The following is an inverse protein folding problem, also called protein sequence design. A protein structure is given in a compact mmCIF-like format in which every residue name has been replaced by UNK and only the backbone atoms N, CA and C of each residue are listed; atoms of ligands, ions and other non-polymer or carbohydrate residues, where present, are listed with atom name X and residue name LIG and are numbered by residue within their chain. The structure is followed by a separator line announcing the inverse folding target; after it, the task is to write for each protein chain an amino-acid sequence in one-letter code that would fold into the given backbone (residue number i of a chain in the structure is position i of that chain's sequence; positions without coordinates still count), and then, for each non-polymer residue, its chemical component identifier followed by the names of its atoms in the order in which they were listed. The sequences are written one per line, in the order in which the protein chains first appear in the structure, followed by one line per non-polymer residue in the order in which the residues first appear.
data_IF_772384587739
#
_entry.id   IF_772384587739
#
_cell.length_a   1.000
_cell.length_b   1.000
_cell.length_c   1.000
_cell.angle_alpha   90.00
_cell.angle_beta   90.00
_cell.angle_gamma   90.00
#
_symmetry.space_group_name_H-M   'P 1'
#
loop_
_entity.id
_entity.type
_entity.pdbx_description
1 polymer ?
#
# COMPACT_ATOMS: atom_id res chain seq x y z
N UNK A 1 -3.39 -17.67 20.38
CA UNK A 1 -3.31 -19.12 20.12
C UNK A 1 -3.64 -19.51 18.95
N UNK A 2 -3.01 -20.87 18.93
CA UNK A 2 -2.99 -21.07 17.34
C UNK A 2 -4.28 -21.77 17.37
N UNK A 3 -4.86 -21.10 16.38
CA UNK A 3 -6.08 -22.44 15.72
C UNK A 3 -5.68 -24.02 15.46
N UNK A 4 -5.78 -24.69 16.25
CA UNK A 4 -5.24 -26.31 15.89
C UNK A 4 -6.21 -26.70 14.83
N UNK A 5 -6.86 -26.66 14.07
CA UNK A 5 -7.49 -27.90 13.12
C UNK A 5 -7.30 -28.80 12.78
N UNK A 6 -8.02 -30.15 12.92
CA UNK A 6 -7.95 -30.96 12.59
C UNK A 6 -8.17 -31.53 11.00
N UNK A 7 -6.62 -31.93 10.85
CA UNK A 7 -6.30 -32.45 9.38
C UNK A 7 -7.26 -33.77 8.54
N UNK A 8 -8.38 -34.25 9.35
CA UNK A 8 -9.04 -35.34 8.90
C UNK A 8 -10.68 -34.73 9.17
N UNK A 9 -10.57 -33.40 9.86
CA UNK A 9 -12.18 -33.18 9.63
C UNK A 9 -11.89 -32.85 8.26
N UNK A 10 -13.07 -33.02 7.36
CA UNK A 10 -13.68 -32.51 6.22
C UNK A 10 -14.06 -31.32 6.19
N UNK A 11 -13.18 -30.05 6.30
CA UNK A 11 -13.31 -28.73 6.43
C UNK A 11 -14.00 -28.12 5.37
N UNK A 12 -14.91 -27.12 4.92
CA UNK A 12 -15.08 -26.50 4.13
C UNK A 12 -13.91 -25.57 3.45
N UNK A 13 -14.05 -26.32 1.85
CA UNK A 13 -13.28 -24.78 1.35
C UNK A 13 -13.47 -23.54 0.95
N UNK A 14 -13.01 -21.95 0.85
CA UNK A 14 -13.26 -21.51 -0.06
C UNK A 14 -14.48 -21.03 -0.92
N UNK A 15 -14.31 -22.15 -1.67
CA UNK A 15 -15.61 -22.21 -3.03
C UNK A 15 -16.88 -22.71 -2.21
N UNK A 16 -17.16 -23.38 -0.90
CA UNK A 16 -17.94 -24.42 -0.16
C UNK A 16 -18.82 -22.83 0.81
N UNK A 17 -17.76 -21.31 1.05
CA UNK A 17 -18.18 -20.60 1.54
C UNK A 17 -18.78 -19.16 1.28
N UNK A 18 -19.67 -18.68 2.12
CA UNK A 18 -19.90 -17.39 1.82
C UNK A 18 -19.16 -16.29 1.05
N UNK A 19 -18.86 -15.77 -0.17
CA UNK A 19 -18.16 -14.94 -0.39
C UNK A 19 -19.24 -13.04 -0.75
N UNK A 20 -20.18 -12.89 -0.31
CA UNK A 20 -20.83 -11.64 0.37
C UNK A 20 -21.77 -12.23 1.25
N UNK A 21 -21.84 -10.75 2.09
CA UNK A 21 -22.61 -10.80 3.00
C UNK A 21 -24.10 -10.32 2.80
N UNK A 22 -24.92 -10.26 1.74
CA UNK A 22 -25.65 -9.74 1.41
C UNK A 22 -26.40 -8.46 2.39
N UNK A 23 -25.61 -8.06 2.60
CA UNK A 23 -25.94 -6.56 3.82
C UNK A 23 -25.66 -5.19 2.37
N UNK A 24 -26.31 -3.65 3.28
CA UNK A 24 -25.70 -2.69 2.58
C UNK A 24 -24.07 -2.48 2.87
N UNK A 25 -23.57 -2.45 1.21
CA UNK A 25 -22.20 -2.29 0.71
C UNK A 25 -21.54 -1.02 1.83
N UNK A 26 -20.40 -1.35 1.51
CA UNK A 26 -19.27 0.04 2.25
C UNK A 26 -19.42 1.59 1.83
N UNK A 27 -19.51 2.14 2.26
CA UNK A 27 -19.37 3.90 1.86
C UNK A 27 -17.86 3.91 1.20
N UNK A 28 -18.39 5.00 0.30
CA UNK A 28 -17.07 5.40 -1.06
C UNK A 28 -15.53 5.72 -0.21
N UNK A 29 -15.48 5.88 1.60
CA UNK A 29 -13.80 6.04 1.73
C UNK A 29 -13.60 4.86 2.05
N UNK A 30 -13.95 4.37 2.77
CA UNK A 30 -13.37 2.61 3.21
C UNK A 30 -13.29 2.17 2.27
N UNK A 31 -14.00 1.94 0.96
CA UNK A 31 -13.52 1.53 -0.57
C UNK A 31 -11.99 2.13 -0.79
N UNK A 32 -12.05 3.21 -0.91
CA UNK A 32 -10.83 4.15 -1.89
C UNK A 32 -9.60 4.27 -0.70
N UNK A 33 -9.61 4.12 1.06
CA UNK A 33 -8.55 3.95 1.65
C UNK A 33 -8.30 2.39 1.54
N UNK A 34 -8.54 1.48 1.13
CA UNK A 34 -8.50 0.33 1.71
C UNK A 34 -7.57 -0.04 0.16
N UNK A 35 -8.10 0.20 -0.80
CA UNK A 35 -8.06 0.45 -2.70
C UNK A 35 -6.44 1.38 -2.66
N UNK A 36 -6.22 2.22 -1.83
CA UNK A 36 -4.84 3.36 -2.08
C UNK A 36 -4.00 2.26 -1.42
N UNK A 37 -4.34 1.69 0.07
CA UNK A 37 -3.09 1.32 0.07
C UNK A 37 -2.38 -0.06 -0.10
N UNK A 38 -3.92 -0.92 -0.93
CA UNK A 38 -3.23 -2.32 -1.79
C UNK A 38 -2.57 -1.70 -2.76
N UNK A 39 -3.02 -0.28 -3.84
CA UNK A 39 -2.05 -0.18 -4.72
C UNK A 39 -1.36 0.25 -4.43
N UNK A 40 -0.77 1.25 -3.03
CA UNK A 40 0.51 1.74 -2.80
C UNK A 40 1.44 -0.08 -2.93
N UNK A 41 1.18 -1.01 -2.03
CA UNK A 41 1.58 -1.82 -1.86
C UNK A 41 2.20 -2.39 -2.70
N UNK A 42 1.45 -2.81 -3.93
CA UNK A 42 1.64 -3.44 -5.03
C UNK A 42 2.70 -2.51 -5.77
N UNK A 43 2.57 -1.51 -5.98
CA UNK A 43 3.90 -0.67 -6.42
C UNK A 43 5.14 -0.29 -6.15
N UNK A 44 5.12 -0.82 -4.13
CA UNK A 44 6.37 -0.84 -3.64
C UNK A 44 6.81 -2.18 -3.43
N UNK A 45 6.23 -3.28 -3.83
CA UNK A 45 6.36 -4.71 -3.75
C UNK A 45 6.27 -5.11 -5.25
N UNK A 46 7.02 -4.93 -6.28
CA UNK A 46 6.24 -5.34 -7.73
C UNK A 46 6.65 -7.09 -7.61
N UNK A 47 7.83 -7.57 -7.15
CA UNK A 47 8.34 -8.89 -6.97
C UNK A 47 8.00 -9.56 -6.07
N UNK A 48 7.43 -9.30 -4.73
CA UNK A 48 7.39 -9.74 -3.59
C UNK A 48 5.92 -10.20 -3.63
N UNK A 49 6.34 -11.83 -3.98
CA UNK A 49 5.19 -12.71 -3.99
C UNK A 49 4.61 -13.41 -2.44
N UNK A 50 4.79 -13.40 -1.37
CA UNK A 50 4.76 -13.59 0.13
C UNK A 50 3.82 -12.54 0.23
N UNK A 51 2.86 -12.31 0.03
CA UNK A 51 2.01 -11.17 0.50
C UNK A 51 0.78 -11.33 0.49
N UNK A 52 -0.39 -11.15 0.96
CA UNK A 52 -1.98 -10.75 0.11
C UNK A 52 -2.67 -9.51 1.04
N UNK A 53 -3.22 -8.74 0.45
CA UNK A 53 -3.82 -7.45 1.01
C UNK A 53 -5.70 -7.79 0.51
N UNK A 54 -6.40 -8.65 0.87
CA UNK A 54 -7.74 -8.22 0.95
C UNK A 54 -8.54 -7.11 1.69
N UNK A 55 -9.72 -6.50 0.82
CA UNK A 55 -10.80 -5.68 0.56
C UNK A 55 -11.81 -5.89 0.70
N UNK A 56 -12.52 -6.01 1.91
CA UNK A 56 -14.03 -6.48 2.14
C UNK A 56 -14.26 -7.98 1.76
N UNK A 57 -13.18 -8.26 2.38
CA UNK A 57 -12.76 -9.75 2.37
C UNK A 57 -13.32 -10.86 3.54
N UNK A 58 -13.82 -11.59 3.83
CA UNK A 58 -14.35 -12.58 4.91
C UNK A 58 -13.21 -13.10 5.41
N UNK A 59 -12.80 -13.00 6.65
CA UNK A 59 -11.77 -14.35 7.42
C UNK A 59 -12.65 -15.01 7.78
N UNK A 60 -12.42 -16.59 7.30
CA UNK A 60 -13.09 -17.71 8.35
C UNK A 60 -11.75 -18.56 9.28
N UNK A 61 -12.50 -17.88 10.35
CA UNK A 61 -11.43 -18.50 11.28
C UNK A 61 -12.00 -20.04 11.95
N UNK A 62 -13.49 -20.14 11.68
CA UNK A 62 -14.61 -21.62 12.61
C UNK A 62 -15.13 -21.99 11.22
N UNK A 63 -15.33 -22.86 10.99
CA UNK A 63 -16.53 -23.49 9.66
C UNK A 63 -17.66 -23.12 10.49
N UNK A 64 -18.08 -23.18 11.41
CA UNK A 64 -19.47 -23.44 11.96
C UNK A 64 -19.82 -21.53 12.35
N UNK A 65 -18.76 -21.00 12.23
CA UNK A 65 -19.15 -19.11 12.52
C UNK A 65 -19.06 -18.46 11.07
N UNK A 66 -19.87 -17.25 11.48
CA UNK A 66 -19.42 -16.27 10.69
C UNK A 66 -18.25 -16.03 10.50
N UNK A 67 -18.10 -15.27 9.31
CA UNK A 67 -16.02 -14.92 8.75
C UNK A 67 -16.62 -13.46 9.46
N UNK A 68 -15.42 -13.02 9.87
CA UNK A 68 -15.33 -11.70 10.25
C UNK A 68 -14.90 -10.84 8.83
N UNK A 69 -15.80 -9.77 8.66
CA UNK A 69 -15.07 -8.78 7.50
C UNK A 69 -14.49 -7.57 7.87
N UNK A 70 -13.43 -7.14 7.65
CA UNK A 70 -12.42 -5.96 7.70
C UNK A 70 -12.58 -5.16 6.67
N UNK A 71 -12.94 -3.75 6.74
CA UNK A 71 -12.28 -2.73 5.88
C UNK A 71 -11.27 -3.01 4.77
N UNK A 72 -10.11 -3.82 5.50
CA UNK A 72 -8.92 -4.57 4.94
C UNK A 72 -8.01 -5.35 5.65
N UNK A 73 -7.38 -6.10 5.11
CA UNK A 73 -6.38 -6.55 6.23
C UNK A 73 -4.85 -7.10 5.37
N UNK A 74 -4.12 -7.45 6.00
CA UNK A 74 -2.52 -7.55 5.14
C UNK A 74 -1.98 -8.97 6.06
N UNK A 75 -1.76 -9.69 4.98
CA UNK A 75 -1.60 -11.48 5.66
C UNK A 75 0.39 -11.09 4.76
N UNK A 76 1.33 -11.47 5.06
CA UNK A 76 2.56 -11.35 4.94
C UNK A 76 2.91 -12.57 5.09
N UNK A 77 3.77 -13.31 4.24
CA UNK A 77 4.01 -15.06 4.23
C UNK A 77 3.01 -16.24 3.63
N UNK A 78 1.52 -15.16 2.86
CA UNK A 78 1.00 -16.41 1.89
C UNK A 78 1.20 -15.61 0.70
N UNK A 79 0.89 -16.39 -0.24
CA UNK A 79 1.20 -16.56 -1.99
C UNK A 79 0.24 -14.93 -2.41
N UNK A 80 0.82 -14.43 -2.79
CA UNK A 80 -0.01 -13.13 -3.14
C UNK A 80 -1.12 -13.55 -4.11
N UNK A 81 -0.72 -14.49 -5.27
CA UNK A 81 -1.52 -14.91 -6.35
C UNK A 81 -1.54 -16.21 -5.90
N UNK A 82 -2.76 -17.27 -6.04
CA UNK A 82 -3.39 -18.80 -5.63
C UNK A 82 -2.76 -19.35 -7.10
N UNK A 83 -4.09 -18.67 -7.93
CA UNK A 83 -4.33 -18.99 -9.54
C UNK A 83 -4.85 -17.74 -9.86
N UNK A 84 -5.58 -17.99 -11.34
CA UNK A 84 -6.36 -16.96 -12.03
C UNK A 84 -7.41 -16.65 -11.60
N UNK A 85 -7.77 -17.66 -10.74
CA UNK A 85 -9.75 -17.33 -9.88
C UNK A 85 -9.40 -16.66 -9.03
N UNK A 86 -7.89 -16.01 -8.53
CA UNK A 86 -7.96 -15.49 -7.15
C UNK A 86 -8.37 -15.86 -5.54
N UNK A 87 -8.61 -15.11 -4.89
CA UNK A 87 -8.80 -15.23 -3.63
C UNK A 87 -10.85 -15.05 -3.65
N UNK A 88 -11.75 -16.04 -3.37
CA UNK A 88 -12.86 -15.47 -2.93
C UNK A 88 -12.94 -15.29 -1.30
N UNK A 89 -12.60 -16.38 -0.58
CA UNK A 89 -12.37 -15.74 0.92
C UNK A 89 -10.83 -15.97 1.51
N UNK A 90 -10.56 -15.62 2.58
CA UNK A 90 -9.37 -15.50 3.90
C UNK A 90 -9.68 -16.79 4.31
N UNK A 91 -8.90 -18.38 4.19
CA UNK A 91 -9.69 -19.07 5.00
C UNK A 91 -7.96 -19.46 5.72
N UNK A 92 -8.42 -19.34 7.19
CA UNK A 92 -7.30 -19.58 8.13
C UNK A 92 -6.92 -21.11 7.78
N UNK A 93 -7.75 -21.88 8.05
CA UNK A 93 -7.29 -23.42 7.51
C UNK A 93 -6.83 -24.00 6.58
N UNK A 94 -6.62 -22.87 5.26
CA UNK A 94 -6.20 -23.43 3.99
C UNK A 94 -4.88 -22.55 3.99
N UNK A 95 -5.03 -21.36 4.51
CA UNK A 95 -3.98 -20.49 4.43
C UNK A 95 -2.47 -20.71 5.08
N UNK A 96 -3.22 -21.37 6.59
CA UNK A 96 -2.45 -21.31 7.76
C UNK A 96 -1.57 -19.99 8.16
N UNK A 97 -1.88 -19.13 7.72
CA UNK A 97 -1.62 -17.84 8.82
C UNK A 97 -2.60 -16.84 8.89
N UNK A 98 -2.47 -16.10 10.26
CA UNK A 98 -3.19 -15.19 10.64
C UNK A 98 -2.67 -13.58 9.96
N UNK A 99 -3.58 -13.05 9.63
CA UNK A 99 -3.59 -11.59 9.05
C UNK A 99 -2.26 -10.95 9.87
N UNK A 100 -1.24 -10.41 9.64
CA UNK A 100 -0.55 -9.67 9.87
C UNK A 100 -0.59 -8.41 10.56
N UNK A 101 -1.98 -7.47 9.67
CA UNK A 101 -2.70 -6.48 10.38
C UNK A 101 -3.70 -6.36 9.60
N UNK A 102 -5.08 -5.73 10.43
CA UNK A 102 -6.57 -5.67 10.02
C UNK A 102 -6.46 -4.17 9.96
N UNK A 103 -7.23 -3.37 9.04
CA UNK A 103 -7.72 -2.15 9.09
C UNK A 103 -9.34 -1.51 8.89
N UNK A 104 -9.60 -1.06 10.56
CA UNK A 104 -11.13 -0.58 10.07
C UNK A 104 -11.33 1.19 9.93
N UNK A 105 -12.21 1.47 8.81
CA UNK A 105 -12.62 2.73 8.79
C UNK A 105 -13.88 3.03 9.22
N UNK A 106 -13.81 3.59 10.55
CA UNK A 106 -15.08 4.28 11.08
C UNK A 106 -15.90 4.81 10.50
N UNK A 107 -17.01 4.62 10.04
CA UNK A 107 -18.39 5.37 9.32
C UNK A 107 -18.95 6.45 10.40
N UNK A 108 -19.84 6.67 9.99
CA UNK A 108 -21.66 7.67 11.21
C UNK A 108 -21.57 6.37 12.01
N UNK A 109 -21.73 5.27 11.48
CA UNK A 109 -22.24 4.50 12.61
C UNK A 109 -21.21 3.30 13.09
N UNK A 110 -21.10 3.08 14.40
CA UNK A 110 -20.02 2.34 15.30
C UNK A 110 -20.43 1.37 14.85
N UNK A 111 -19.41 0.24 14.49
CA UNK A 111 -20.00 -1.52 14.13
C UNK A 111 -19.10 -2.10 14.92
N UNK A 112 -18.99 -1.70 16.59
CA UNK A 112 -17.99 -2.42 17.27
C UNK A 112 -16.63 -2.10 17.19
N UNK A 113 -15.78 -1.53 16.27
CA UNK A 113 -14.85 -1.61 16.12
C UNK A 113 -13.61 -1.09 17.18
N UNK A 114 -14.12 -0.51 18.37
CA UNK A 114 -13.41 -0.27 19.63
C UNK A 114 -14.02 -1.68 20.74
N UNK A 115 -14.69 -2.42 20.21
CA UNK A 115 -15.17 -3.34 21.42
C UNK A 115 -14.79 -4.89 20.63
N UNK A 116 -16.18 -5.48 20.40
CA UNK A 116 -16.15 -6.58 19.13
C UNK A 116 -15.06 -7.06 18.56
N UNK A 117 -14.89 -6.67 17.18
CA UNK A 117 -14.05 -6.66 16.69
C UNK A 117 -12.94 -6.93 17.31
N UNK A 118 -12.49 -5.67 17.87
CA UNK A 118 -10.90 -5.27 18.95
C UNK A 118 -10.85 -6.67 19.68
N UNK A 119 -11.52 -7.13 20.10
CA UNK A 119 -11.52 -8.53 20.86
C UNK A 119 -11.49 -9.71 19.95
N UNK A 120 -12.60 -9.78 18.94
CA UNK A 120 -12.07 -10.82 18.10
C UNK A 120 -10.78 -11.12 17.33
N UNK A 121 -10.30 -9.95 16.89
CA UNK A 121 -8.99 -9.46 16.81
C UNK A 121 -7.72 -10.33 17.61
N UNK A 122 -7.92 -9.83 18.70
CA UNK A 122 -6.85 -10.35 19.58
C UNK A 122 -7.16 -11.47 20.15
N UNK A 123 -8.02 -12.74 19.83
CA UNK A 123 -8.03 -13.86 20.27
C UNK A 123 -7.82 -14.61 19.01
N UNK A 124 -7.73 -13.85 17.60
CA UNK A 124 -7.61 -14.75 16.58
C UNK A 124 -5.55 -14.33 16.36
N UNK A 125 -5.30 -13.37 17.10
CA UNK A 125 -3.73 -13.36 17.44
C UNK A 125 -3.29 -11.96 15.94
N UNK A 126 -4.02 -11.41 15.60
CA UNK A 126 -3.79 -10.24 14.89
C UNK A 126 -2.65 -9.38 15.16
N UNK A 127 -1.76 -9.82 14.86
CA UNK A 127 -0.49 -8.60 15.72
C UNK A 127 -0.73 -7.28 15.27
N UNK A 128 -1.31 -6.33 14.16
CA UNK A 128 -1.49 -4.93 14.19
C UNK A 128 -3.02 -4.55 14.26
N UNK A 129 -3.40 -3.95 14.61
CA UNK A 129 -4.95 -3.71 14.57
C UNK A 129 -4.87 -1.86 14.20
N UNK A 130 -5.48 -1.12 13.20
CA UNK A 130 -5.63 0.04 12.36
C UNK A 130 -6.96 0.25 12.65
N UNK A 131 -7.36 1.33 13.31
CA UNK A 131 -8.55 1.98 13.39
C UNK A 131 -8.47 3.49 12.97
N UNK A 132 -9.05 3.71 11.78
CA UNK A 132 -9.02 5.29 11.47
C UNK A 132 -10.51 6.01 11.19
N UNK A 133 -10.70 6.98 12.11
CA UNK A 133 -11.95 6.97 12.21
C UNK A 133 -12.01 9.11 11.61
N UNK A 134 -12.15 9.25 10.18
CA UNK A 134 -12.15 10.47 10.12
C UNK A 134 -13.08 11.56 10.69
N UNK A 135 -14.17 11.28 11.21
CA UNK A 135 -15.07 11.78 11.73
C UNK A 135 -14.71 12.59 13.66
N UNK A 136 -13.89 12.18 14.34
CA UNK A 136 -12.98 12.55 15.17
C UNK A 136 -12.06 13.99 15.30
N UNK A 137 -12.94 14.89 16.36
CA UNK A 137 -12.37 15.99 16.57
C UNK A 137 -11.40 16.37 18.13
N UNK A 138 -11.77 15.47 18.40
CA UNK A 138 -10.53 15.34 20.01
C UNK A 138 -10.13 14.17 20.10
N UNK A 139 -9.93 13.14 19.63
CA UNK A 139 -8.50 11.88 19.49
C UNK A 139 -7.97 11.66 18.44
N UNK A 140 -6.86 11.16 18.38
CA UNK A 140 -6.11 10.80 17.19
C UNK A 140 -7.20 9.89 16.07
N UNK A 141 -7.03 10.62 15.17
CA UNK A 141 -8.07 10.23 13.85
C UNK A 141 -7.86 8.50 13.54
N UNK A 142 -6.46 8.17 13.88
CA UNK A 142 -5.69 6.85 13.16
C UNK A 142 -5.12 6.54 14.78
N UNK A 143 -5.47 5.16 15.41
CA UNK A 143 -5.06 4.82 16.18
C UNK A 143 -4.60 3.48 15.63
N UNK A 144 -3.49 3.00 15.92
CA UNK A 144 -3.01 1.73 15.93
C UNK A 144 -2.01 0.90 17.31
N UNK A 145 -2.83 -0.69 16.37
CA UNK A 145 -2.62 -1.34 18.28
C UNK A 145 -1.88 -2.40 17.87
N UNK A 146 -0.55 -2.87 18.54
CA UNK A 146 -0.13 -4.24 18.64
C UNK A 146 -0.28 -4.94 20.07
N UNK A 147 -0.88 -6.13 19.42
CA UNK A 147 -1.08 -7.45 20.29
C UNK A 147 0.18 -8.05 20.77
N UNK A 148 -0.49 -7.34 22.06
CA UNK A 148 1.18 -8.27 22.77
C UNK A 148 0.30 -8.86 24.07
N UNK A 149 0.58 -9.84 24.90
CA UNK A 149 0.64 -10.60 25.84
C UNK A 149 -1.32 -11.12 25.54
N UNK A 150 -1.92 -11.13 24.99
CA UNK A 150 -2.96 -11.31 24.30
C UNK A 150 -4.03 -9.89 24.57
N UNK A 151 -3.56 -9.20 24.93
CA UNK A 151 -4.02 -7.57 24.71
C UNK A 151 -3.23 -6.61 23.34
N UNK A 152 -4.16 -5.79 23.18
CA UNK A 152 -4.08 -4.74 22.29
C UNK A 152 -3.42 -3.38 22.77
N UNK A 153 -2.24 -3.10 22.69
CA UNK A 153 -1.19 -1.90 23.21
C UNK A 153 -1.31 -1.03 22.11
N UNK A 154 -1.62 0.34 22.64
CA UNK A 154 -1.65 1.58 21.83
C UNK A 154 -0.38 1.67 21.29
N UNK A 155 0.28 2.02 20.06
CA UNK A 155 1.60 2.55 19.69
C UNK A 155 1.44 4.11 19.69
N UNK A 156 2.65 4.40 19.17
CA UNK A 156 2.37 5.81 19.16
C UNK A 156 3.74 6.18 17.98
N UNK A 157 3.46 7.46 17.39
CA UNK A 157 3.84 7.94 16.47
C UNK A 157 3.09 8.69 15.31
N UNK A 158 3.36 9.28 14.68
CA UNK A 158 2.49 9.79 13.14
C UNK A 158 3.70 9.79 12.15
N UNK A 159 4.29 8.70 11.29
CA UNK A 159 3.63 7.30 10.65
C UNK A 159 4.00 6.76 12.34
N UNK A 160 3.30 5.54 12.48
CA UNK A 160 3.39 4.48 13.04
C UNK A 160 4.08 3.25 12.57
N UNK A 161 5.32 3.09 13.12
CA UNK A 161 6.21 2.06 12.35
C UNK A 161 5.70 0.65 12.94
N UNK A 162 5.46 -0.27 11.78
CA UNK A 162 5.28 -1.98 12.08
C UNK A 162 6.30 -2.74 11.76
N UNK A 163 6.91 -3.00 12.76
CA UNK A 163 8.64 -3.43 12.76
C UNK A 163 8.12 -4.78 12.20
N UNK A 164 7.54 -5.93 12.20
CA UNK A 164 6.94 -7.46 11.81
C UNK A 164 6.90 -6.71 10.30
N UNK A 165 6.43 -5.46 9.48
CA UNK A 165 5.58 -5.57 8.39
C UNK A 165 6.87 -4.96 7.52
N UNK A 166 7.97 -3.87 8.31
CA UNK A 166 9.16 -3.55 7.87
C UNK A 166 8.31 -2.38 6.85
N UNK A 167 7.56 -1.46 7.72
CA UNK A 167 6.27 -0.36 7.14
C UNK A 167 5.79 0.78 8.09
N UNK A 168 5.78 1.89 7.57
CA UNK A 168 4.83 2.78 8.67
C UNK A 168 3.59 2.87 7.96
N UNK A 169 2.88 3.18 9.04
CA UNK A 169 1.37 3.44 8.47
C UNK A 169 1.12 4.97 9.24
N UNK A 170 0.57 5.78 8.26
CA UNK A 170 0.05 7.30 8.37
C UNK A 170 -0.66 7.98 7.75
N UNK A 171 -0.32 8.98 8.17
CA UNK A 171 -1.85 9.98 7.82
C UNK A 171 -1.51 11.47 6.85
N UNK A 172 -1.29 11.51 6.10
CA UNK A 172 -1.14 12.83 4.90
C UNK A 172 -2.29 13.15 4.42
N UNK A 173 -2.46 14.86 4.03
CA UNK A 173 -3.68 15.46 2.90
C UNK A 173 -1.96 15.07 1.64
N UNK A 174 -3.70 14.43 0.60
CA UNK A 174 -2.68 14.38 -1.10
C UNK A 174 -4.30 14.39 -1.61
N UNK A 175 -3.95 13.67 -3.00
CA UNK A 175 -4.89 13.79 -3.92
C UNK A 175 -5.16 12.42 -4.14
N UNK A 176 -6.18 11.67 -4.29
CA UNK A 176 -6.12 10.18 -5.24
C UNK A 176 -7.47 10.29 -5.63
N UNK A 177 -7.67 9.89 -6.66
CA UNK A 177 -8.71 9.71 -8.03
C UNK A 177 -9.28 10.89 -7.93
N UNK A 178 -8.54 11.82 -8.15
CA UNK A 178 -9.12 13.23 -7.57
C UNK A 178 -9.42 13.99 -7.00
N UNK A 179 -9.26 13.21 -5.66
CA UNK A 179 -10.59 13.77 -4.55
C UNK A 179 -8.80 14.46 -3.72
N UNK A 180 -9.17 15.60 -2.81
CA UNK A 180 -8.38 15.88 -1.94
C UNK A 180 -8.38 16.01 -0.73
N UNK A 181 -7.83 15.39 0.29
CA UNK A 181 -8.00 14.91 1.74
C UNK A 181 -7.43 14.58 2.56
N UNK A 182 -7.15 13.92 4.00
CA UNK A 182 -6.60 13.17 4.29
C UNK A 182 -6.85 12.03 3.87
N UNK A 183 -5.62 11.46 3.76
CA UNK A 183 -5.54 9.94 3.53
C UNK A 183 -4.73 9.14 4.19
N UNK A 184 -4.76 7.37 4.39
CA UNK A 184 -3.98 6.66 4.63
C UNK A 184 -2.82 6.08 3.89
N UNK A 185 -1.78 5.82 4.48
CA UNK A 185 -0.01 5.78 3.44
C UNK A 185 0.83 4.78 4.27
N UNK A 186 1.42 3.73 3.36
CA UNK A 186 2.39 3.55 3.66
C UNK A 186 3.81 4.46 3.90
N UNK A 187 4.72 4.11 4.43
CA UNK A 187 5.99 4.94 4.84
C UNK A 187 7.12 4.22 5.20
N UNK A 188 8.30 4.59 4.87
CA UNK A 188 9.57 3.94 4.59
C UNK A 188 10.37 3.68 6.36
N UNK A 189 10.90 3.13 6.50
CA UNK A 189 11.77 3.35 7.93
C UNK A 189 12.25 5.05 8.24
N UNK A 190 12.41 5.71 7.05
CA UNK A 190 12.81 6.73 7.51
C UNK A 190 11.65 8.07 7.68
N UNK A 191 10.46 7.43 7.81
CA UNK A 191 9.36 8.24 7.85
C UNK A 191 9.01 9.05 6.83
N UNK A 192 9.65 8.37 5.30
CA UNK A 192 9.09 8.98 3.57
C UNK A 192 7.97 8.60 3.16
N UNK A 193 6.68 9.33 3.45
CA UNK A 193 5.49 8.74 2.47
C UNK A 193 5.98 8.22 1.03
N UNK A 194 5.46 6.99 0.80
CA UNK A 194 5.53 5.98 -0.25
C UNK A 194 4.26 6.72 -1.36
N UNK A 195 4.54 7.34 -2.60
CA UNK A 195 3.79 7.70 -3.76
C UNK A 195 2.43 6.62 -3.85
N UNK A 196 1.52 7.40 -4.25
CA UNK A 196 0.56 6.84 -5.17
C UNK A 196 1.35 6.52 -6.62
N UNK A 197 -0.03 5.54 -7.30
CA UNK A 197 0.07 5.37 -8.76
C UNK A 197 0.00 6.76 -9.48
N UNK A 198 -0.79 7.64 -9.32
CA UNK A 198 -0.98 8.53 -9.86
C UNK A 198 0.23 9.58 -9.40
N UNK A 199 1.05 9.87 -8.48
CA UNK A 199 2.17 10.79 -8.33
C UNK A 199 3.41 9.86 -8.71
N UNK A 200 3.33 8.62 -8.93
CA UNK A 200 4.83 8.29 -9.21
C UNK A 200 4.23 8.71 -10.76
N UNK A 201 3.00 8.54 -11.74
CA UNK A 201 3.24 8.50 -13.17
C UNK A 201 3.67 9.83 -13.25
N UNK A 202 3.13 11.16 -12.07
CA UNK A 202 3.22 12.61 -12.59
C UNK A 202 4.88 12.58 -12.36
N UNK A 203 5.62 12.17 -11.48
CA UNK A 203 6.51 12.39 -11.26
C UNK A 203 7.70 11.86 -12.16
N UNK A 204 7.20 11.01 -12.69
CA UNK A 204 7.70 10.25 -13.73
C UNK A 204 7.90 10.72 -15.10
N UNK A 205 6.76 11.06 -15.75
CA UNK A 205 6.85 12.29 -16.21
C UNK A 205 7.75 13.16 -16.61
N UNK A 206 7.23 13.96 -15.54
CA UNK A 206 7.62 15.75 -15.33
C UNK A 206 9.54 15.54 -15.15
N UNK A 207 10.13 14.60 -14.53
CA UNK A 207 11.50 13.75 -14.81
C UNK A 207 11.68 13.21 -16.44
N UNK A 208 11.03 12.74 -17.03
CA UNK A 208 11.06 12.39 -18.67
C UNK A 208 11.37 13.76 -19.40
N UNK A 209 9.91 14.74 -19.08
CA UNK A 209 10.37 16.00 -19.59
C UNK A 209 11.32 17.01 -19.59
N UNK A 210 12.03 16.91 -18.52
CA UNK A 210 13.22 17.49 -17.73
C UNK A 210 14.38 17.03 -18.43
N UNK A 211 14.34 15.87 -18.57
CA UNK A 211 15.35 14.70 -19.29
C UNK A 211 16.02 14.86 -20.44
N UNK A 212 14.37 15.52 -21.18
CA UNK A 212 14.63 15.70 -22.80
C UNK A 212 14.47 17.08 -23.08
N UNK A 213 14.30 18.05 -22.35
CA UNK A 213 14.66 19.54 -22.62
C UNK A 213 16.35 19.78 -22.37
N UNK A 214 16.96 18.81 -21.56
CA UNK A 214 18.05 18.93 -20.64
C UNK A 214 19.20 18.29 -22.62
N UNK A 215 18.27 17.12 -22.93
CA UNK A 215 19.20 16.50 -24.55
C UNK A 215 18.96 17.44 -25.20
N UNK A 216 17.97 18.01 -25.26
CA UNK A 216 17.75 18.99 -26.55
C UNK A 216 18.30 20.42 -26.68
N UNK A 217 18.47 21.04 -25.11
CA UNK A 217 19.55 21.81 -25.08
C UNK A 217 20.89 21.44 -25.00
N UNK A 218 21.51 20.48 -24.57
CA UNK A 218 23.11 20.17 -25.25
C UNK A 218 23.17 19.64 -26.61
N UNK A 219 22.43 19.29 -27.05
CA UNK A 219 22.33 18.99 -28.98
C UNK A 219 22.42 20.64 -29.54
N UNK A 220 21.93 21.53 -29.17
CA UNK A 220 21.74 22.72 -29.72
C UNK A 220 23.19 22.62 -29.61
N UNK A 221 23.75 23.10 -28.10
CA UNK A 221 24.77 23.88 -28.17
C UNK A 221 26.62 23.13 -28.63
N UNK A 222 26.21 21.45 -28.41
CA UNK A 222 27.11 21.19 -29.22
C UNK A 222 27.07 21.32 -30.81
N UNK A 223 25.79 21.87 -31.03
CA UNK A 223 25.92 21.64 -33.04
C UNK A 223 26.54 23.51 -33.29
N UNK A 224 26.06 24.87 -31.67
CA UNK A 224 26.50 25.97 -32.13
C UNK A 224 28.08 25.89 -32.13
N UNK A 225 28.81 24.79 -30.81
CA UNK A 225 30.13 24.55 -30.79
C UNK A 225 30.84 23.88 -31.85
N UNK A 226 30.34 23.57 -32.46
CA UNK A 226 30.13 22.60 -33.66
C UNK A 226 30.52 23.93 -35.17
N UNK A 227 29.49 24.73 -34.80
CA UNK A 227 29.36 25.72 -35.99
C UNK A 227 30.61 26.84 -35.64
N UNK A 228 30.70 26.95 -34.56
CA UNK A 228 31.60 27.58 -33.98
C UNK A 228 33.20 27.43 -34.66
N UNK A 229 33.38 26.07 -34.30
CA UNK A 229 34.63 25.68 -34.04
C UNK A 229 34.95 25.57 -35.86
N UNK A 230 34.17 25.18 -36.37
CA UNK A 230 34.15 25.38 -38.14
C UNK A 230 34.30 26.76 -38.71
N UNK A 231 33.79 27.55 -38.15
CA UNK A 231 33.82 29.14 -38.64
C UNK A 231 35.62 29.66 -37.79
N UNK A 232 35.78 28.91 -36.88
CA UNK A 232 37.08 29.45 -36.39
C UNK A 232 38.16 29.14 -37.04
N UNK A 233 37.87 27.52 -37.26
CA UNK A 233 39.28 26.86 -38.60
C UNK A 233 39.29 27.52 -39.71
N UNK A 234 37.92 28.10 -40.51
CA UNK A 234 38.23 28.50 -41.80
C UNK A 234 38.53 29.88 -41.66
N UNK A 235 38.51 31.29 -40.65
CA UNK A 235 39.51 32.04 -40.67
C UNK A 235 41.05 32.20 -40.40
N UNK A 236 41.26 30.90 -39.35
CA UNK A 236 42.31 30.69 -39.19
C UNK A 236 43.32 30.34 -40.75
N UNK A 237 42.65 29.26 -41.72
CA UNK A 237 42.87 28.84 -42.99
C UNK A 237 43.18 30.45 -44.32
N UNK A 238 42.07 30.91 -43.87
CA UNK A 238 42.25 32.63 -44.71
C UNK A 238 43.16 33.76 -44.16
N UNK A 239 43.56 33.61 -42.55
CA UNK A 239 44.77 33.99 -42.08
C UNK A 239 45.95 33.39 -42.80
N UNK A 240 45.91 32.37 -43.25
CA UNK A 240 47.37 31.49 -43.48
C UNK A 240 48.15 30.45 -42.45
N UNK A 241 47.10 30.37 -41.34
CA UNK A 241 47.49 29.14 -40.14
C UNK A 241 46.64 28.27 -40.26
N UNK A 242 47.32 26.97 -40.41
CA UNK A 242 47.07 25.58 -40.31
C UNK A 242 46.15 25.22 -38.89
N UNK A 243 45.09 25.64 -39.27
CA UNK A 243 44.27 25.03 -37.87
C UNK A 243 44.31 23.45 -37.48
N UNK A 244 45.12 22.59 -38.26
CA UNK A 244 45.62 21.31 -38.08
C UNK A 244 46.44 21.28 -37.56
N UNK A 245 47.46 22.05 -37.60
CA UNK A 245 48.90 21.82 -37.22
C UNK A 245 49.27 21.96 -35.83
N UNK A 246 49.68 20.79 -35.04
CA UNK A 246 49.23 20.78 -33.70
C UNK A 246 51.12 21.34 -33.23
#
# INVERSE_FOLDING_TARGET
MLLEYNPRACLPSAEDLPDSDDTPVDNELQNLISGLLKAILALIWPDRMDWFFGVDMGIYYDPDEAAIVPDGFLSIGVPRIIDSDLRLSYVLWEEKEVPSLVLEVVSQTRRGEYTQKKQDYAQLGILYYAIYNPLRKRKPRLEVYQLEAGEYQLLEGEPVWLANINLGIGREEGTYQGVTREWLYWYDEQGKRYLTPEETISDTQQQLQCAENRAIAAEEQLEQESQRAKRLAQLLREAGVDPDEN
#
